data_IF_909058215257
#
_entry.id   IF_909058215257
#
_cell.length_a   1.000
_cell.length_b   1.000
_cell.length_c   1.000
_cell.angle_alpha   90.00
_cell.angle_beta   90.00
_cell.angle_gamma   90.00
#
_symmetry.space_group_name_H-M   'P 1'
#
loop_
_entity.id
_entity.type
_entity.pdbx_description
1 polymer ?
#
# COMPACT_ATOMS: atom_id res chain seq x y z
N UNK A 1 3.76 0.41 17.05
CA UNK A 1 3.56 -0.08 15.78
C UNK A 1 4.44 -1.52 16.14
N UNK A 2 3.63 -2.66 14.82
CA UNK A 2 4.79 -3.58 14.81
C UNK A 2 5.44 -3.45 13.08
N UNK A 3 6.72 -3.14 12.94
CA UNK A 3 7.05 -3.10 11.83
C UNK A 3 6.47 -3.89 10.26
N UNK A 4 6.42 -5.41 10.61
CA UNK A 4 5.78 -6.32 9.72
C UNK A 4 4.80 -7.32 10.34
N UNK A 5 4.06 -7.37 9.65
CA UNK A 5 2.94 -8.25 9.62
C UNK A 5 3.11 -9.71 10.32
N UNK A 6 2.28 -10.44 10.86
CA UNK A 6 2.85 -12.44 11.35
C UNK A 6 3.02 -12.96 9.78
N UNK A 7 2.77 -12.14 8.47
CA UNK A 7 2.89 -12.89 7.37
C UNK A 7 4.12 -12.84 6.70
N UNK A 8 4.57 -11.38 6.80
CA UNK A 8 5.62 -10.95 6.42
C UNK A 8 7.01 -11.38 7.55
N UNK A 9 6.60 -11.37 8.83
CA UNK A 9 8.05 -12.19 9.85
C UNK A 9 7.80 -13.48 9.15
N UNK A 10 7.06 -14.52 9.14
CA UNK A 10 7.39 -15.71 9.13
C UNK A 10 7.68 -16.11 7.39
N UNK A 11 7.44 -15.35 6.57
CA UNK A 11 8.01 -15.41 5.19
C UNK A 11 9.65 -14.63 5.15
N UNK A 12 9.84 -13.93 5.80
CA UNK A 12 11.53 -13.40 6.30
C UNK A 12 12.08 -14.42 6.79
N UNK A 13 11.79 -14.82 8.79
CA UNK A 13 12.45 -16.02 9.20
C UNK A 13 13.10 -17.24 8.39
N UNK A 14 11.61 -17.73 7.61
CA UNK A 14 11.88 -19.05 6.83
C UNK A 14 13.09 -18.41 5.91
N UNK A 15 12.98 -17.49 5.06
CA UNK A 15 13.85 -17.34 3.98
C UNK A 15 15.41 -17.18 4.31
N UNK A 16 15.49 -16.47 5.39
CA UNK A 16 16.85 -16.43 5.84
C UNK A 16 17.13 -17.47 6.63
N UNK A 17 16.37 -18.64 7.24
CA UNK A 17 16.68 -19.90 7.29
C UNK A 17 17.36 -20.50 6.63
N UNK A 18 16.68 -20.66 5.45
CA UNK A 18 17.10 -21.14 4.12
C UNK A 18 18.78 -21.00 3.69
N UNK A 19 18.60 -19.47 3.69
CA UNK A 19 20.04 -19.00 3.15
C UNK A 19 21.34 -18.80 4.22
N UNK A 20 20.88 -19.09 5.11
CA UNK A 20 21.93 -19.66 6.15
C UNK A 20 22.14 -21.11 6.25
N UNK A 21 21.65 -21.73 5.95
CA UNK A 21 22.19 -23.24 5.85
C UNK A 21 22.50 -23.62 4.59
N UNK A 22 22.33 -22.75 3.18
CA UNK A 22 22.78 -22.52 2.30
C UNK A 22 24.61 -21.73 2.15
N UNK A 23 24.84 -21.17 3.06
CA UNK A 23 25.59 -20.30 3.02
C UNK A 23 25.64 -18.88 2.71
N UNK A 24 24.77 -18.42 2.19
CA UNK A 24 24.41 -17.78 1.09
C UNK A 24 25.09 -15.85 1.70
N UNK A 25 25.40 -15.15 0.86
CA UNK A 25 25.84 -13.83 1.72
C UNK A 25 24.60 -13.26 1.85
N UNK A 26 23.14 -13.60 1.23
CA UNK A 26 21.77 -12.96 0.87
C UNK A 26 21.02 -12.74 2.26
N UNK A 27 21.51 -13.67 3.15
CA UNK A 27 20.94 -14.27 4.52
C UNK A 27 21.05 -12.76 5.20
N UNK A 28 22.56 -12.06 5.26
CA UNK A 28 23.17 -10.98 5.83
C UNK A 28 22.41 -9.78 5.00
N UNK A 29 22.28 -9.98 4.01
CA UNK A 29 21.58 -8.76 3.34
C UNK A 29 19.93 -8.60 3.36
N UNK A 30 19.54 -9.37 3.53
CA UNK A 30 17.96 -9.44 4.21
C UNK A 30 17.36 -9.13 5.24
N UNK A 31 18.68 -9.62 6.39
CA UNK A 31 18.87 -9.33 8.01
C UNK A 31 19.19 -7.58 7.97
N UNK A 32 20.19 -6.97 7.29
CA UNK A 32 20.37 -5.65 7.18
C UNK A 32 19.32 -4.80 7.20
N UNK A 33 18.64 -5.42 5.79
CA UNK A 33 17.40 -4.68 4.81
C UNK A 33 16.22 -4.64 5.57
N UNK A 34 16.08 -5.64 6.64
CA UNK A 34 15.27 -5.85 7.59
C UNK A 34 15.28 -5.12 9.22
N UNK A 35 16.55 -4.81 9.32
CA UNK A 35 16.84 -4.37 10.58
C UNK A 35 16.50 -2.40 9.82
N UNK A 36 17.07 -1.99 9.19
CA UNK A 36 16.85 -0.79 8.45
C UNK A 36 15.44 -0.20 8.33
N UNK A 37 14.46 -0.97 8.15
CA UNK A 37 13.02 -1.03 7.72
C UNK A 37 12.55 -0.66 9.37
N UNK A 38 13.09 -1.47 10.09
CA UNK A 38 12.80 -1.11 11.57
C UNK A 38 12.86 -0.05 12.24
N UNK A 39 14.43 0.72 11.97
CA UNK A 39 14.60 1.95 12.37
C UNK A 39 13.75 3.23 11.47
N UNK A 40 13.27 2.38 10.61
CA UNK A 40 12.34 3.76 9.56
C UNK A 40 11.04 3.35 10.27
N UNK A 41 10.53 2.56 10.41
CA UNK A 41 9.30 2.68 11.62
C UNK A 41 9.01 3.10 12.79
N UNK A 42 9.95 3.36 13.21
CA UNK A 42 10.19 3.78 14.69
C UNK A 42 9.84 5.58 14.81
N UNK A 43 10.80 5.74 13.38
CA UNK A 43 10.65 7.13 13.10
C UNK A 43 9.40 7.89 12.14
N UNK A 44 8.42 6.67 11.19
CA UNK A 44 7.02 6.89 10.97
C UNK A 44 6.43 7.16 12.53
N UNK A 45 6.50 6.40 13.18
CA UNK A 45 5.26 6.18 14.52
C UNK A 45 5.82 7.38 15.62
N UNK A 46 7.12 8.20 15.38
CA UNK A 46 7.12 9.28 16.03
C UNK A 46 6.92 10.18 15.20
N UNK A 47 7.00 10.37 14.29
CA UNK A 47 5.56 11.41 13.17
C UNK A 47 4.29 11.76 13.75
N UNK A 48 3.95 12.93 13.97
CA UNK A 48 2.68 13.58 14.34
C UNK A 48 1.29 12.72 13.51
N UNK A 49 0.12 12.27 14.36
CA UNK A 49 -0.86 11.91 13.83
C UNK A 49 -1.54 13.41 12.58
N UNK A 50 -1.82 12.27 11.51
CA UNK A 50 -2.69 13.63 10.96
C UNK A 50 -3.74 14.37 11.48
N UNK A 51 -3.96 12.99 12.33
CA UNK A 51 -5.35 13.62 13.33
C UNK A 51 -5.13 14.32 14.51
N UNK A 52 -4.25 14.40 14.99
CA UNK A 52 -3.83 15.31 16.00
C UNK A 52 -3.26 16.69 15.92
N UNK A 53 -4.25 17.68 16.75
CA UNK A 53 -3.80 19.34 16.41
C UNK A 53 -2.05 19.26 17.85
N UNK A 54 -1.75 19.54 17.07
CA UNK A 54 0.00 19.86 17.90
C UNK A 54 0.25 21.21 18.81
N UNK A 55 -0.77 21.97 18.07
CA UNK A 55 -0.71 23.39 18.37
C UNK A 55 -1.57 23.41 19.56
N UNK A 56 -2.47 23.09 20.25
CA UNK A 56 -3.85 23.02 20.53
C UNK A 56 -4.66 24.37 20.63
N UNK A 57 -4.54 24.84 19.12
CA UNK A 57 -5.73 26.00 18.80
C UNK A 57 -6.44 26.53 18.72
N UNK A 58 -7.66 27.14 19.24
CA UNK A 58 -9.35 27.07 19.04
C UNK A 58 -9.95 27.11 18.29
N UNK A 59 -9.22 26.72 17.11
CA UNK A 59 -9.79 26.99 15.73
C UNK A 59 -9.04 25.25 14.99
N UNK A 60 -8.92 24.46 15.64
CA UNK A 60 -7.69 23.32 15.66
C UNK A 60 -7.56 22.23 14.64
N UNK A 61 -6.76 21.60 14.29
CA UNK A 61 -6.67 21.34 13.16
C UNK A 61 -6.96 19.55 13.55
N UNK A 62 -8.35 19.48 13.64
CA UNK A 62 -9.16 18.14 13.37
C UNK A 62 -9.16 17.68 11.83
N UNK A 63 -9.86 16.41 12.07
CA UNK A 63 -9.72 15.47 10.94
C UNK A 63 -10.28 16.48 9.51
N UNK A 64 -11.64 16.67 9.80
CA UNK A 64 -12.72 17.55 8.84
C UNK A 64 -11.70 18.95 8.19
N UNK A 65 -10.78 19.52 8.94
CA UNK A 65 -10.00 21.05 8.45
C UNK A 65 -8.56 20.07 7.70
N UNK A 66 -8.00 18.89 7.96
CA UNK A 66 -7.37 18.24 6.97
C UNK A 66 -7.69 17.55 5.77
N UNK A 67 -8.83 17.42 6.03
CA UNK A 67 -9.64 17.13 4.80
C UNK A 67 -10.17 17.94 4.24
N UNK A 68 -10.75 18.84 4.14
CA UNK A 68 -11.33 20.38 3.56
C UNK A 68 -9.82 20.92 2.43
N UNK A 69 -8.55 20.43 3.28
CA UNK A 69 -7.90 21.65 2.98
C UNK A 69 -6.86 20.57 1.06
N UNK A 70 -7.11 19.03 1.87
CA UNK A 70 -6.79 18.16 0.79
C UNK A 70 -7.72 17.87 -0.36
N UNK A 71 -8.74 18.50 -0.04
CA UNK A 71 -10.06 18.55 -0.93
C UNK A 71 -9.97 19.95 -1.83
N UNK A 72 -9.13 20.93 -1.14
CA UNK A 72 -9.13 22.30 -1.59
C UNK A 72 -7.74 22.52 -2.24
N UNK A 73 -7.07 22.62 -1.95
CA UNK A 73 -5.82 22.47 -2.36
C UNK A 73 -4.72 21.39 -3.07
N UNK A 74 -5.35 20.10 -3.07
CA UNK A 74 -5.45 18.95 -3.95
C UNK A 74 -4.02 18.74 -3.27
N UNK A 75 -3.55 16.96 -3.78
CA UNK A 75 -2.58 16.05 -3.24
C UNK A 75 -1.27 16.31 -3.94
N UNK A 76 -1.31 16.98 -5.13
CA UNK A 76 -0.40 17.69 -6.33
C UNK A 76 1.21 17.99 -5.62
N UNK A 77 1.08 18.64 -4.75
CA UNK A 77 2.15 19.01 -3.89
C UNK A 77 2.72 18.22 -2.80
N UNK A 78 4.04 17.56 -2.56
CA UNK A 78 4.60 16.85 -1.59
C UNK A 78 4.12 17.93 -0.02
N UNK A 79 4.52 18.76 -0.43
CA UNK A 79 4.83 19.63 0.51
C UNK A 79 3.07 20.02 1.09
N UNK A 80 1.94 19.60 0.53
CA UNK A 80 1.34 19.53 1.21
C UNK A 80 0.54 18.37 1.91
N UNK A 81 1.75 17.36 1.60
CA UNK A 81 1.05 16.36 2.95
C UNK A 81 1.56 16.03 4.44
N UNK A 82 1.08 15.84 4.98
CA UNK A 82 2.00 15.31 6.30
C UNK A 82 2.91 14.89 5.87
N UNK A 83 3.76 14.81 6.97
CA UNK A 83 5.17 14.13 7.11
C UNK A 83 5.30 12.42 7.03
N UNK A 84 3.83 12.44 7.89
CA UNK A 84 4.02 10.79 8.69
C UNK A 84 3.35 10.37 7.11
N UNK A 85 2.80 11.00 6.06
CA UNK A 85 2.31 10.60 4.80
C UNK A 85 3.44 10.30 4.08
N UNK A 86 4.41 11.23 3.54
CA UNK A 86 5.55 10.85 2.81
C UNK A 86 6.46 9.85 3.38
N UNK A 87 6.82 9.94 4.77
CA UNK A 87 7.88 8.92 5.11
C UNK A 87 7.01 7.34 5.28
N UNK A 88 5.68 6.95 5.37
CA UNK A 88 5.33 5.96 5.20
C UNK A 88 4.80 5.47 3.81
N UNK A 89 4.73 6.20 2.90
CA UNK A 89 5.13 5.65 1.73
C UNK A 89 6.14 5.16 1.12
N UNK A 90 7.11 6.18 1.30
CA UNK A 90 8.86 5.48 1.24
C UNK A 90 9.04 4.36 2.26
N UNK A 91 8.01 3.88 2.58
CA UNK A 91 8.28 2.55 4.10
C UNK A 91 7.77 1.57 3.35
N UNK A 92 6.52 1.75 2.29
CA UNK A 92 5.90 0.57 1.94
C UNK A 92 6.69 0.15 0.89
N UNK A 93 6.98 1.54 0.42
CA UNK A 93 7.82 0.78 -1.25
C UNK A 93 8.89 0.09 -0.96
N UNK A 94 9.89 1.06 0.44
CA UNK A 94 10.97 0.29 1.18
C UNK A 94 10.99 -1.76 1.43
N UNK A 95 9.54 -1.43 1.99
CA UNK A 95 9.14 -3.25 2.06
C UNK A 95 8.82 -3.74 0.55
N UNK A 96 8.24 -3.44 0.04
CA UNK A 96 7.82 -3.97 -1.79
C UNK A 96 9.38 -3.93 -2.11
N UNK A 97 10.38 -3.76 -1.89
CA UNK A 97 12.13 -3.53 -2.76
C UNK A 97 12.92 -4.94 -1.99
N UNK A 98 12.17 -5.05 -0.72
CA UNK A 98 12.61 -6.08 0.62
C UNK A 98 11.78 -8.02 -0.11
N UNK A 99 10.67 -7.56 -0.32
CA UNK A 99 10.02 -8.74 -0.73
C UNK A 99 10.14 -9.17 -2.48
N UNK A 100 10.32 -8.42 -3.52
CA UNK A 100 11.04 -8.14 -4.54
C UNK A 100 12.05 -8.58 -4.94
N UNK A 101 12.77 -8.63 -3.72
CA UNK A 101 14.49 -9.46 -3.80
C UNK A 101 14.02 -10.41 -3.22
N UNK A 102 13.63 -10.95 -2.53
CA UNK A 102 13.11 -12.07 -2.06
C UNK A 102 12.81 -12.98 -3.42
N UNK A 103 11.93 -12.28 -4.24
CA UNK A 103 11.35 -12.60 -5.46
C UNK A 103 12.18 -12.84 -6.59
N UNK A 104 13.46 -12.25 -6.43
CA UNK A 104 14.47 -12.79 -7.66
C UNK A 104 15.59 -13.60 -6.91
N UNK A 105 15.60 -13.79 -5.49
CA UNK A 105 16.25 -15.36 -4.69
C UNK A 105 15.48 -16.35 -4.79
N UNK A 106 13.84 -16.66 -5.24
CA UNK A 106 13.43 -17.64 -5.52
C UNK A 106 13.88 -17.99 -6.99
N UNK A 107 13.93 -17.53 -7.76
CA UNK A 107 14.62 -17.60 -9.12
C UNK A 107 16.16 -17.98 -8.68
N UNK A 108 16.91 -17.90 -7.82
CA UNK A 108 18.38 -18.01 -7.75
C UNK A 108 18.54 -19.58 -6.92
N UNK A 109 17.59 -19.83 -5.78
CA UNK A 109 18.00 -20.50 -4.78
C UNK A 109 16.22 -21.92 -4.98
N UNK A 110 16.51 -22.68 -5.60
CA UNK A 110 15.35 -23.74 -5.58
C UNK A 110 15.18 -24.09 -4.28
N UNK A 111 15.72 -23.72 -3.27
CA UNK A 111 15.40 -24.87 -1.90
C UNK A 111 14.28 -23.33 -1.07
N UNK A 112 14.34 -21.91 -1.45
CA UNK A 112 13.10 -21.06 -1.15
C UNK A 112 12.29 -21.49 -2.08
N UNK A 113 12.08 -22.49 -2.79
CA UNK A 113 10.31 -22.90 -3.96
C UNK A 113 9.12 -22.91 -2.84
N UNK A 114 9.78 -23.41 -1.70
CA UNK A 114 8.97 -23.73 -0.42
C UNK A 114 7.98 -22.35 -0.01
N UNK A 115 8.70 -21.15 -0.27
CA UNK A 115 8.29 -19.98 0.59
C UNK A 115 7.76 -19.12 -0.60
N UNK A 116 7.75 -19.82 -1.85
CA UNK A 116 6.82 -18.48 -3.09
C UNK A 116 6.32 -18.28 -2.94
N UNK A 117 4.52 -19.18 -2.86
CA UNK A 117 3.31 -18.37 -2.45
C UNK A 117 3.34 -17.33 -1.55
N UNK A 118 4.18 -17.47 -0.52
CA UNK A 118 3.81 -16.60 0.75
C UNK A 118 4.76 -15.22 -0.10
N UNK A 119 5.70 -15.24 -0.44
CA UNK A 119 6.65 -14.55 -0.84
C UNK A 119 5.68 -13.71 -2.12
N UNK A 120 5.50 -14.47 -2.55
CA UNK A 120 4.73 -13.82 -3.83
C UNK A 120 2.95 -13.00 -3.07
N UNK A 121 2.70 -13.56 -2.57
CA UNK A 121 1.31 -12.88 -1.45
C UNK A 121 1.55 -11.88 -0.82
N UNK A 122 2.80 -11.61 -0.10
CA UNK A 122 3.19 -10.47 0.99
C UNK A 122 3.66 -9.22 -0.40
N UNK A 123 4.22 -9.42 -1.38
CA UNK A 123 5.07 -8.81 -2.48
C UNK A 123 3.80 -8.07 -2.72
N UNK A 124 2.34 -8.48 -3.20
CA UNK A 124 1.28 -8.27 -4.10
C UNK A 124 0.55 -7.09 -2.49
N UNK A 125 0.51 -8.18 -2.09
CA UNK A 125 -0.19 -7.32 -1.01
C UNK A 125 0.14 -5.71 -0.64
N UNK A 126 1.56 -5.87 -0.53
CA UNK A 126 2.27 -4.25 -0.52
C UNK A 126 2.01 -3.74 -1.42
N UNK A 127 1.97 -4.05 -2.78
CA UNK A 127 1.62 -3.64 -4.16
C UNK A 127 0.04 -2.68 -4.16
N UNK A 128 -1.05 -4.03 -4.02
CA UNK A 128 -2.02 -3.11 -3.38
C UNK A 128 -2.49 -2.05 -2.80
N UNK A 129 -1.63 -1.74 -1.78
CA UNK A 129 -1.38 -1.04 -0.40
C UNK A 129 -1.00 0.50 -1.53
N UNK A 130 0.13 0.67 -1.89
CA UNK A 130 0.69 1.80 -2.69
C UNK A 130 -0.57 1.76 -3.85
N UNK A 131 -1.38 1.10 -4.64
CA UNK A 131 -2.23 1.33 -5.36
C UNK A 131 -3.78 1.72 -5.05
N UNK A 132 -4.28 1.21 -3.49
CA UNK A 132 -4.87 1.90 -2.75
C UNK A 132 -4.60 3.60 -2.85
N UNK A 133 -3.53 3.83 -2.21
CA UNK A 133 -3.11 4.85 -1.89
C UNK A 133 -3.06 5.63 -3.37
N UNK A 134 -2.64 5.37 -3.76
CA UNK A 134 -2.50 6.17 -5.49
C UNK A 134 -3.95 6.60 -6.20
N UNK A 135 -5.10 5.34 -6.08
CA UNK A 135 -6.26 5.44 -6.15
C UNK A 135 -6.58 6.66 -5.61
N UNK A 136 -6.88 6.35 -3.82
CA UNK A 136 -7.10 7.76 -3.49
C UNK A 136 -6.37 8.90 -3.68
N UNK A 137 -4.96 9.11 -3.53
CA UNK A 137 -4.65 10.29 -3.91
C UNK A 137 -5.27 11.08 -5.51
N UNK A 138 -5.48 9.82 -6.38
CA UNK A 138 -6.19 10.60 -7.80
C UNK A 138 -7.28 11.30 -7.54
N UNK A 139 -8.25 10.34 -6.87
CA UNK A 139 -9.38 10.38 -6.76
C UNK A 139 -9.77 12.02 -5.85
N UNK A 140 -8.56 12.12 -5.08
CA UNK A 140 -8.80 13.74 -4.29
C UNK A 140 -8.32 14.80 -5.47
N UNK A 141 -7.41 14.18 -6.61
CA UNK A 141 -7.13 15.45 -7.18
C UNK A 141 -7.71 15.97 -8.04
N UNK A 142 -8.95 15.36 -8.88
CA UNK A 142 -9.47 15.36 -10.04
C UNK A 142 -11.25 16.09 -9.87
N UNK A 143 -11.79 16.48 -8.60
CA UNK A 143 -12.96 16.52 -8.07
C UNK A 143 -13.28 18.00 -7.01
N UNK A 144 -13.83 18.98 -8.02
CA UNK A 144 -14.60 20.00 -7.73
C UNK A 144 -15.68 20.07 -6.24
N UNK A 145 -15.43 19.77 -5.52
CA UNK A 145 -15.46 19.26 -4.02
C UNK A 145 -17.06 19.50 -3.92
N UNK A 146 -17.77 18.36 -3.33
CA UNK A 146 -18.82 18.19 -2.91
C UNK A 146 -20.04 16.78 -2.76
N UNK A 147 -19.27 15.90 -3.45
CA UNK A 147 -19.47 14.37 -3.60
C UNK A 147 -19.07 13.53 -1.97
N UNK A 148 -20.17 13.02 -1.38
CA UNK A 148 -20.16 12.28 0.01
C UNK A 148 -18.88 11.22 -0.48
N UNK A 149 -19.05 10.37 -1.09
CA UNK A 149 -18.03 9.22 -1.59
C UNK A 149 -16.53 9.79 -1.60
N UNK A 150 -15.73 11.40 -1.99
CA UNK A 150 -15.17 11.95 -1.51
C UNK A 150 -14.59 12.29 0.00
N UNK A 151 -15.34 12.70 0.57
CA UNK A 151 -15.32 12.27 2.35
C UNK A 151 -14.94 10.95 2.60
N UNK A 152 -15.52 10.20 2.06
CA UNK A 152 -15.34 8.93 2.51
C UNK A 152 -13.92 8.73 2.15
N UNK A 153 -13.35 8.86 0.49
CA UNK A 153 -12.25 8.33 0.14
C UNK A 153 -10.93 9.29 0.91
N UNK A 154 -11.23 10.39 1.42
CA UNK A 154 -10.28 11.25 2.03
C UNK A 154 -10.05 10.84 3.48
N UNK A 155 -10.80 10.38 4.59
CA UNK A 155 -10.85 9.38 5.80
C UNK A 155 -10.48 8.09 5.44
N UNK A 156 -10.32 7.03 4.15
CA UNK A 156 -9.54 5.87 4.48
C UNK A 156 -8.26 6.68 3.60
N UNK A 157 -8.02 7.56 3.19
CA UNK A 157 -6.67 7.95 2.66
C UNK A 157 -5.80 8.23 4.40
N UNK A 158 -6.63 9.48 5.21
CA UNK A 158 -6.24 9.48 6.09
C UNK A 158 -5.61 8.29 7.26
N UNK A 159 -6.86 7.78 7.21
CA UNK A 159 -6.79 6.56 8.27
C UNK A 159 -5.48 5.31 8.17
N UNK A 160 -4.89 5.66 6.34
CA UNK A 160 -4.16 4.46 6.05
C UNK A 160 -3.22 5.12 6.43
N UNK A 161 -2.61 6.60 6.04
CA UNK A 161 -1.28 7.39 6.57
C UNK A 161 -1.59 7.23 8.05
N UNK A 162 -2.52 6.59 8.97
CA UNK A 162 -2.31 7.08 10.80
C UNK A 162 -1.92 5.47 10.81
N UNK A 163 -2.29 4.31 10.13
CA UNK A 163 -2.17 3.38 10.94
C UNK A 163 -1.92 2.35 9.76
N UNK A 164 -0.48 2.38 9.02
CA UNK A 164 -0.02 2.04 8.23
C UNK A 164 0.39 0.22 8.29
N UNK A 165 0.90 -0.19 9.51
CA UNK A 165 1.15 -1.33 9.86
C UNK A 165 0.45 -1.67 10.98
N UNK A 166 -0.55 -1.46 10.84
CA UNK A 166 -1.63 -2.35 11.86
C UNK A 166 -2.68 -3.29 10.62
N UNK A 167 -3.20 -4.49 10.85
CA UNK A 167 -3.99 -4.88 10.07
C UNK A 167 -4.68 -4.51 9.84
N UNK A 168 -5.17 -3.05 9.48
CA UNK A 168 -6.02 -2.53 9.41
C UNK A 168 -6.30 -2.66 7.64
N UNK A 169 -4.83 -2.19 7.28
CA UNK A 169 -4.38 -2.59 5.76
C UNK A 169 -5.37 -4.37 5.06
N UNK A 170 -4.80 -4.78 6.03
CA UNK A 170 -5.37 -6.52 5.58
C UNK A 170 -7.16 -6.50 5.29
N UNK A 171 -7.92 -5.20 5.36
CA UNK A 171 -9.56 -5.18 5.57
C UNK A 171 -9.59 -4.35 4.08
N UNK A 172 -9.09 -3.70 2.99
CA UNK A 172 -9.48 -2.90 2.76
C UNK A 172 -8.22 -3.38 1.37
N UNK A 173 -7.59 -3.53 1.52
CA UNK A 173 -6.51 -3.45 0.32
C UNK A 173 -6.98 -5.42 -0.15
N UNK A 174 -7.82 -5.97 0.52
CA UNK A 174 -9.03 -6.99 0.07
C UNK A 174 -9.96 -6.56 -0.81
N UNK A 175 -10.63 -5.38 -1.21
CA UNK A 175 -11.37 -4.75 -1.83
C UNK A 175 -11.21 -4.33 -3.10
N UNK A 176 -9.91 -3.76 -3.29
CA UNK A 176 -8.95 -3.88 -4.38
C UNK A 176 -8.02 -4.83 -5.00
N UNK A 177 -7.95 -5.53 -4.24
CA UNK A 177 -7.81 -7.05 -4.85
C UNK A 177 -8.76 -8.32 -5.01
N UNK A 178 -9.89 -8.23 -4.66
CA UNK A 178 -11.60 -8.52 -5.03
C UNK A 178 -11.35 -7.99 -6.38
N UNK A 179 -11.25 -6.88 -6.54
CA UNK A 179 -11.98 -6.24 -7.47
C UNK A 179 -10.85 -6.55 -8.90
N UNK A 180 -9.17 -6.62 -8.08
CA UNK A 180 -8.41 -7.50 -9.45
C UNK A 180 -8.60 -8.49 -9.86
N UNK A 181 -8.72 -9.28 -8.61
CA UNK A 181 -8.91 -10.99 -8.99
C UNK A 181 -10.45 -10.76 -10.12
N UNK A 182 -10.83 -10.05 -9.39
CA UNK A 182 -12.59 -10.14 -10.29
C UNK A 182 -12.24 -9.66 -11.49
N UNK A 183 -11.44 -8.54 -12.00
CA UNK A 183 -11.05 -8.24 -13.16
C UNK A 183 -9.77 -9.45 -13.91
N UNK A 184 -9.37 -9.80 -13.48
CA UNK A 184 -9.11 -11.31 -13.97
C UNK A 184 -9.16 -12.42 -14.41
N UNK A 185 -10.77 -12.51 -13.05
CA UNK A 185 -11.34 -13.63 -13.65
C UNK A 185 -12.49 -13.30 -15.09
N UNK A 186 -12.71 -12.10 -14.86
CA UNK A 186 -13.74 -11.31 -16.12
C UNK A 186 -13.18 -11.98 -17.30
N UNK A 187 -13.41 -13.17 -18.31
CA UNK A 187 -13.32 -12.68 -19.59
C UNK A 187 -13.96 -12.32 -20.04
N UNK A 188 -13.77 -10.80 -20.93
CA UNK A 188 -14.34 -10.35 -21.52
C UNK A 188 -15.32 -11.09 -22.84
N UNK A 189 -16.38 -10.79 -22.14
CA UNK A 189 -17.08 -11.96 -23.09
C UNK A 189 -17.62 -11.24 -24.14
N UNK A 190 -16.99 -10.92 -25.26
CA UNK A 190 -17.09 -10.26 -26.53
C UNK A 190 -17.94 -10.50 -27.32
N UNK A 191 -19.38 -11.26 -27.02
CA UNK A 191 -20.52 -11.18 -27.33
C UNK A 191 -21.32 -10.37 -27.20
N UNK A 192 -20.85 -9.72 -26.05
CA UNK A 192 -22.60 -8.65 -26.43
C UNK A 192 -22.03 -7.28 -27.34
N UNK A 193 -20.72 -6.94 -27.63
CA UNK A 193 -19.95 -5.97 -28.95
C UNK A 193 -20.34 -6.25 -29.88
N UNK A 194 -20.87 -7.71 -30.24
CA UNK A 194 -21.55 -7.73 -31.81
C UNK A 194 -22.56 -7.15 -32.06
N UNK A 195 -24.04 -7.42 -30.77
CA UNK A 195 -25.08 -6.53 -31.13
C UNK A 195 -25.24 -5.06 -31.27
N UNK A 196 -23.96 -4.59 -30.72
CA UNK A 196 -24.01 -3.12 -30.93
C UNK A 196 -23.23 -2.25 -31.86
N UNK A 197 -22.44 -3.57 -32.86
CA UNK A 197 -22.18 -3.14 -33.82
C UNK A 197 -23.19 -3.40 -35.04
N UNK A 198 -23.84 -4.03 -34.83
CA UNK A 198 -25.10 -4.15 -36.14
C UNK A 198 -25.81 -3.36 -35.53
N UNK A 199 -26.37 -2.39 -34.61
CA UNK A 199 -27.23 -1.44 -34.36
C UNK A 199 -26.41 -0.11 -35.27
N UNK A 200 -25.18 0.16 -35.13
CA UNK A 200 -24.51 1.09 -35.76
C UNK A 200 -24.51 0.85 -37.18
N UNK A 201 -24.87 -0.05 -37.48
CA UNK A 201 -24.53 -0.32 -39.56
C UNK A 201 -25.95 0.14 -39.81
N UNK A 202 -27.36 0.60 -38.72
CA UNK A 202 -29.05 0.95 -39.24
C UNK A 202 -29.12 1.95 -39.53
N UNK A 203 -27.92 2.95 -39.32
CA UNK A 203 -28.24 4.30 -39.50
C UNK A 203 -27.21 4.86 -41.33
#
# INVERSE_FOLDING_TARGET
MATFTEGERRVLANSIEILEELDSPFSEVIKSRTEDLEVLAQIIERAPSPNTDLFNRTEGRNFDSLAKKLSSQGLAHVVNLPAKAVLGHGFIVSKLHLFGMLIKLLATYPELEQCRPMVEQEYTDLLFTLMAEDLYTALLTDQEGGEEWVTKAVHELIMMWDRRTSDYLERFALAIRELWQARHTVVPVLGTLLGTVEIMRLN
#
